data_IF_381695859646
#
_entry.id   IF_381695859646
#
_cell.length_a   1.000
_cell.length_b   1.000
_cell.length_c   1.000
_cell.angle_alpha   90.00
_cell.angle_beta   90.00
_cell.angle_gamma   90.00
#
_symmetry.space_group_name_H-M   'P 1'
#
loop_
_entity.id
_entity.type
_entity.pdbx_description
1 polymer ?
#
# COMPACT_ATOMS: atom_id res chain seq x y z
N UNK A 1 -7.82 27.07 0.92
CA UNK A 1 -9.21 25.57 0.96
C UNK A 1 -8.92 24.98 -0.62
N UNK A 2 -8.88 23.74 -0.44
CA UNK A 2 -9.23 23.14 -2.02
C UNK A 2 -10.84 23.28 -2.20
N UNK A 3 -11.48 24.22 -3.18
CA UNK A 3 -12.45 24.10 -3.48
C UNK A 3 -13.52 22.44 -3.59
N UNK A 4 -14.14 22.68 -3.08
CA UNK A 4 -14.86 20.88 -2.70
C UNK A 4 -15.44 21.11 -4.45
N UNK A 5 -15.29 20.40 -4.99
CA UNK A 5 -16.22 19.80 -6.21
C UNK A 5 -17.91 19.99 -6.16
N UNK A 6 -18.82 20.93 -6.83
CA UNK A 6 -19.89 20.54 -6.96
C UNK A 6 -20.38 19.70 -8.00
N UNK A 7 -20.56 18.44 -7.78
CA UNK A 7 -21.24 17.98 -8.16
C UNK A 7 -21.55 16.25 -7.25
N UNK A 8 -22.30 15.67 -8.12
CA UNK A 8 -22.80 14.04 -7.49
C UNK A 8 -21.81 13.64 -8.42
N UNK A 9 -21.12 12.83 -7.44
CA UNK A 9 -19.66 11.24 -7.69
C UNK A 9 -20.52 10.84 -8.64
N UNK A 10 -20.09 10.96 -10.03
CA UNK A 10 -20.21 10.12 -10.56
C UNK A 10 -20.73 8.57 -10.48
N UNK A 11 -21.09 8.04 -10.84
CA UNK A 11 -21.46 6.46 -10.64
C UNK A 11 -21.15 5.43 -12.36
N UNK A 12 -20.30 4.97 -12.19
CA UNK A 12 -20.10 4.31 -13.65
C UNK A 12 -20.20 2.76 -13.21
N UNK A 13 -20.30 1.65 -12.36
CA UNK A 13 -20.46 0.89 -12.00
C UNK A 13 -21.75 0.18 -11.07
N UNK A 14 -22.68 -0.54 -11.20
CA UNK A 14 -23.75 -1.00 -10.69
C UNK A 14 -23.86 -0.94 -9.35
N UNK A 15 -23.03 -0.80 -8.37
CA UNK A 15 -22.98 -0.77 -7.15
C UNK A 15 -22.17 0.28 -6.55
N UNK A 16 -22.31 1.43 -6.26
CA UNK A 16 -21.63 2.81 -5.46
C UNK A 16 -20.56 2.49 -4.65
N UNK A 17 -20.58 0.83 -4.26
CA UNK A 17 -19.34 0.50 -3.32
C UNK A 17 -18.62 0.32 -4.15
N UNK A 18 -18.47 -0.71 -5.17
CA UNK A 18 -17.57 -1.01 -5.99
C UNK A 18 -17.06 0.22 -6.75
N UNK A 19 -17.05 1.47 -7.26
CA UNK A 19 -16.55 3.02 -7.95
C UNK A 19 -15.71 2.74 -6.41
N UNK A 20 -16.49 3.45 -5.11
CA UNK A 20 -15.63 3.58 -4.16
C UNK A 20 -14.06 2.59 -3.58
N UNK A 21 -14.41 1.38 -3.89
CA UNK A 21 -12.80 0.72 -3.69
C UNK A 21 -11.96 1.25 -5.05
N UNK A 22 -13.13 0.87 -6.33
CA UNK A 22 -11.64 1.55 -7.75
C UNK A 22 -10.99 2.73 -7.14
N UNK A 23 -11.71 3.52 -6.82
CA UNK A 23 -11.49 4.96 -6.80
C UNK A 23 -10.24 4.98 -5.40
N UNK A 24 -10.38 4.22 -4.43
CA UNK A 24 -9.41 4.19 -3.55
C UNK A 24 -7.95 3.15 -3.66
N UNK A 25 -8.48 1.78 -4.70
CA UNK A 25 -7.86 0.94 -5.53
C UNK A 25 -6.44 2.26 -6.68
N UNK A 26 -6.87 2.81 -7.29
CA UNK A 26 -6.39 3.62 -8.40
C UNK A 26 -5.96 5.20 -7.17
N UNK A 27 -6.26 5.75 -6.19
CA UNK A 27 -5.26 6.31 -5.59
C UNK A 27 -3.95 5.76 -4.30
N UNK A 28 -4.45 4.65 -4.20
CA UNK A 28 -2.95 3.68 -3.44
C UNK A 28 -2.20 3.47 -4.68
N UNK A 29 -2.53 3.16 -5.89
CA UNK A 29 -1.44 2.94 -7.10
C UNK A 29 -1.03 4.01 -7.64
N UNK A 30 -1.58 5.41 -7.52
CA UNK A 30 -1.07 6.32 -7.72
C UNK A 30 0.25 6.70 -6.52
N UNK A 31 -0.30 6.29 -5.21
CA UNK A 31 0.76 6.29 -3.95
C UNK A 31 2.14 5.59 -4.45
N UNK A 32 1.76 4.25 -4.64
CA UNK A 32 2.97 3.38 -5.13
C UNK A 32 3.36 3.63 -6.12
N UNK A 33 3.08 4.14 -7.29
CA UNK A 33 4.03 5.05 -8.16
C UNK A 33 4.80 6.04 -7.36
N UNK A 34 4.80 6.96 -7.10
CA UNK A 34 5.42 7.83 -6.54
C UNK A 34 6.31 7.36 -5.75
N UNK A 35 5.82 6.38 -4.58
CA UNK A 35 7.19 5.71 -3.86
C UNK A 35 8.20 4.44 -4.86
N UNK A 36 7.66 4.41 -5.49
CA UNK A 36 8.53 3.08 -6.60
C UNK A 36 9.56 4.45 -7.30
N UNK A 37 8.97 5.79 -8.04
CA UNK A 37 10.11 7.10 -8.41
C UNK A 37 11.21 7.67 -7.71
N UNK A 38 10.67 7.55 -6.36
CA UNK A 38 11.28 8.03 -5.62
C UNK A 38 12.73 7.03 -5.09
N UNK A 39 12.32 5.33 -5.01
CA UNK A 39 13.19 4.51 -4.83
C UNK A 39 14.15 4.43 -5.81
N UNK A 40 13.63 4.75 -7.17
CA UNK A 40 14.85 4.65 -8.10
C UNK A 40 15.55 5.96 -8.52
N UNK A 41 15.03 7.49 -7.64
CA UNK A 41 16.00 8.17 -7.89
C UNK A 41 16.52 7.92 -6.64
N UNK A 42 16.50 7.29 -5.27
CA UNK A 42 17.79 6.94 -4.62
C UNK A 42 18.63 6.24 -4.87
N UNK A 43 18.47 4.87 -5.60
CA UNK A 43 18.94 4.09 -6.43
C UNK A 43 20.20 4.32 -7.65
N UNK A 44 19.65 5.37 -8.11
CA UNK A 44 20.65 6.24 -8.83
C UNK A 44 21.72 7.28 -8.66
N UNK A 45 20.70 7.74 -7.80
CA UNK A 45 21.64 8.66 -7.00
C UNK A 45 22.95 8.30 -6.02
N UNK A 46 22.82 6.63 -5.44
CA UNK A 46 23.37 6.57 -4.69
C UNK A 46 24.26 5.81 -5.63
N UNK A 47 24.24 5.00 -6.61
CA UNK A 47 25.14 4.42 -7.95
C UNK A 47 25.95 5.73 -8.26
N UNK A 48 25.74 7.00 -8.69
CA UNK A 48 26.11 8.16 -9.05
C UNK A 48 27.08 8.48 -8.22
N UNK A 49 26.87 8.24 -6.79
CA UNK A 49 28.09 8.68 -5.73
C UNK A 49 29.16 7.54 -5.74
N UNK A 50 28.84 6.11 -6.12
CA UNK A 50 29.74 4.95 -5.96
C UNK A 50 29.54 3.91 -4.56
N UNK A 51 28.54 4.62 -4.40
CA UNK A 51 27.98 3.73 -2.89
C UNK A 51 27.15 2.65 -2.84
N UNK A 52 26.49 1.97 -4.32
CA UNK A 52 26.29 0.28 -4.27
C UNK A 52 25.64 0.62 -5.99
N UNK A 53 25.91 -0.29 -6.39
CA UNK A 53 25.36 -0.23 -7.68
C UNK A 53 23.61 -0.78 -8.06
N UNK A 54 22.96 -0.82 -9.53
CA UNK A 54 22.19 -1.26 -9.18
C UNK A 54 22.21 -3.08 -8.86
N UNK A 55 23.49 -3.21 -9.91
CA UNK A 55 23.52 -4.69 -10.25
C UNK A 55 23.58 -5.36 -8.67
N UNK A 56 23.94 -5.04 -7.51
CA UNK A 56 24.24 -5.10 -6.07
C UNK A 56 22.52 -4.98 -5.52
N UNK A 57 22.20 -4.52 -5.72
CA UNK A 57 20.72 -3.80 -5.48
C UNK A 57 19.75 -5.39 -5.97
N UNK A 58 20.08 -5.75 -6.97
CA UNK A 58 19.31 -6.23 -7.75
C UNK A 58 19.78 -8.24 -7.72
N UNK A 59 20.68 -8.09 -7.28
CA UNK A 59 21.84 -9.20 -6.45
C UNK A 59 21.43 -9.24 -5.17
N UNK A 60 20.90 -8.67 -4.53
CA UNK A 60 21.01 -9.11 -2.81
C UNK A 60 20.32 -10.12 -2.69
N UNK A 61 20.76 -10.81 -1.96
CA UNK A 61 20.36 -12.12 -1.29
C UNK A 61 19.92 -11.76 0.39
N UNK A 62 18.96 -11.33 0.38
CA UNK A 62 18.66 -11.39 2.51
C UNK A 62 18.97 -12.79 2.95
N UNK A 63 19.83 -12.81 3.86
CA UNK A 63 20.32 -13.61 5.30
C UNK A 63 18.91 -14.71 5.66
N UNK A 64 18.96 -15.36 6.19
CA UNK A 64 18.07 -15.67 7.02
C UNK A 64 17.17 -14.84 8.16
N UNK A 65 18.44 -14.16 8.72
CA UNK A 65 17.60 -13.27 9.68
C UNK A 65 17.21 -11.77 9.26
N UNK A 66 17.78 -11.25 8.26
CA UNK A 66 16.95 -9.95 7.50
C UNK A 66 15.59 -10.56 7.01
N UNK A 67 15.23 -11.89 6.06
CA UNK A 67 14.47 -13.16 5.71
C UNK A 67 13.12 -12.55 7.01
N UNK A 68 13.82 -13.09 8.06
CA UNK A 68 12.31 -13.35 9.15
C UNK A 68 12.08 -11.87 9.84
N UNK A 69 13.39 -10.84 9.89
CA UNK A 69 12.75 -9.42 9.94
C UNK A 69 11.75 -8.81 9.32
N UNK A 70 12.09 -9.08 7.96
CA UNK A 70 10.52 -8.64 6.64
C UNK A 70 9.61 -9.11 6.86
N UNK A 71 9.22 -10.46 7.22
CA UNK A 71 8.27 -11.56 7.78
C UNK A 71 7.50 -11.05 8.58
N UNK A 72 8.47 -10.54 9.58
CA UNK A 72 7.63 -10.20 10.84
C UNK A 72 6.72 -8.61 10.64
N UNK A 73 7.72 -7.88 9.84
CA UNK A 73 7.28 -6.45 9.94
C UNK A 73 6.12 -6.64 9.13
N UNK A 74 6.16 -7.51 7.90
CA UNK A 74 4.97 -7.59 7.10
C UNK A 74 3.84 -8.45 7.55
N UNK A 75 4.17 -9.27 8.39
CA UNK A 75 2.57 -9.61 9.18
C UNK A 75 1.60 -8.31 9.47
N UNK A 76 2.95 -7.83 10.77
CA UNK A 76 2.59 -6.79 11.10
C UNK A 76 1.66 -5.36 10.63
N UNK A 77 2.66 -5.26 9.65
CA UNK A 77 2.03 -4.17 8.72
C UNK A 77 0.77 -4.22 8.21
N UNK A 78 0.80 -5.63 7.63
CA UNK A 78 -1.06 -6.36 7.15
C UNK A 78 -2.25 -6.65 8.01
N UNK A 79 -1.80 -6.63 9.58
CA UNK A 79 -2.42 -6.82 10.59
C UNK A 79 -3.27 -5.55 10.78
N UNK A 80 -2.23 -4.05 11.12
CA UNK A 80 -2.69 -3.20 10.92
C UNK A 80 -3.45 -2.39 10.42
N UNK A 81 -3.22 -3.03 9.03
CA UNK A 81 -4.08 -2.15 7.74
C UNK A 81 -5.31 -3.15 7.47
N UNK A 82 -4.85 -4.38 8.01
CA UNK A 82 -6.52 -5.37 8.01
C UNK A 82 -7.87 -5.42 9.08
N UNK A 83 -6.86 -4.69 10.50
CA UNK A 83 -7.44 -4.43 11.62
C UNK A 83 -9.28 -4.07 11.61
N UNK A 84 -9.82 -3.26 10.68
CA UNK A 84 -10.93 -2.79 10.18
C UNK A 84 -11.87 -3.82 9.58
N UNK A 85 -11.40 -4.72 8.99
CA UNK A 85 -12.17 -5.85 8.14
C UNK A 85 -12.08 -6.94 9.21
N UNK A 86 -11.17 -6.95 10.41
CA UNK A 86 -11.14 -7.98 11.89
C UNK A 86 -12.45 -7.69 12.39
N UNK A 87 -12.16 -6.44 12.89
CA UNK A 87 -12.88 -5.44 13.91
C UNK A 87 -14.61 -6.34 13.29
N UNK A 88 -15.35 -5.77 11.99
CA UNK A 88 -16.38 -6.17 11.22
C UNK A 88 -16.60 -7.55 11.46
N UNK A 89 -15.58 -8.47 10.81
CA UNK A 89 -15.63 -10.27 11.25
C UNK A 89 -16.11 -10.43 12.42
N UNK A 90 -15.32 -9.98 13.85
CA UNK A 90 -15.79 -10.39 14.97
C UNK A 90 -17.25 -9.78 15.06
N UNK A 91 -17.31 -8.94 14.99
CA UNK A 91 -18.79 -8.20 14.91
C UNK A 91 -20.05 -8.84 14.72
N UNK A 92 -19.65 -9.50 13.26
CA UNK A 92 -20.36 -10.70 12.47
C UNK A 92 -20.71 -11.90 13.04
N UNK A 93 -19.35 -12.48 13.53
CA UNK A 93 -19.42 -13.74 14.60
C UNK A 93 -19.59 -13.59 16.32
N UNK A 94 -19.74 -12.58 16.37
CA UNK A 94 -20.41 -12.32 17.82
C UNK A 94 -22.31 -11.85 18.08
N UNK A 95 -22.62 -12.16 16.86
CA UNK A 95 -24.13 -11.87 16.54
C UNK A 95 -24.42 -10.14 17.09
N UNK A 96 -23.64 -8.86 17.51
CA UNK A 96 -24.13 -8.03 17.71
C UNK A 96 -24.27 -7.59 15.98
N UNK A 97 -25.60 -7.76 15.54
CA UNK A 97 -26.26 -6.70 14.54
C UNK A 97 -26.65 -5.58 15.05
N UNK A 98 -26.28 -4.21 14.39
CA UNK A 98 -26.74 -2.94 15.21
C UNK A 98 -28.03 -2.83 14.84
#
# INVERSE_FOLDING_TARGET
>A
MPKKAKGKRPVYLDDPQIDKLLAIVMALAGEVSVLRDRLDTVERLAQAKGLLSIEEIEAYQPDDQVAQSREQWRTEYIARVLRVVQEEVDAVTQGKTA
#
